data_IF_607946915124
#
_entry.id   IF_607946915124
#
_cell.length_a   1.000
_cell.length_b   1.000
_cell.length_c   1.000
_cell.angle_alpha   90.00
_cell.angle_beta   90.00
_cell.angle_gamma   90.00
#
_symmetry.space_group_name_H-M   'P 1'
#
loop_
_entity.id
_entity.type
_entity.pdbx_description
1 polymer ?
#
# COMPACT_ATOMS: atom_id res chain seq x y z
N UNK A 1 14.30 0.76 -12.82
CA UNK A 1 13.58 1.05 -11.35
C UNK A 1 13.02 0.45 -10.56
N UNK A 2 13.51 0.42 -9.32
CA UNK A 2 13.05 -0.20 -8.20
C UNK A 2 11.16 0.55 -7.97
N UNK A 3 10.52 -0.55 -7.55
CA UNK A 3 8.76 0.63 -7.28
C UNK A 3 9.40 1.76 -5.91
N UNK A 4 10.09 1.58 -4.91
CA UNK A 4 10.27 2.22 -4.20
C UNK A 4 11.06 3.57 -4.27
N UNK A 5 12.32 3.39 -5.57
CA UNK A 5 12.94 4.36 -6.04
C UNK A 5 11.86 5.59 -6.74
N UNK A 6 10.77 5.06 -7.77
CA UNK A 6 9.86 5.61 -8.72
C UNK A 6 9.31 6.29 -7.40
N UNK A 7 8.42 6.02 -6.56
CA UNK A 7 7.69 6.27 -6.03
C UNK A 7 8.34 7.88 -5.13
N UNK A 8 9.88 7.29 -4.50
CA UNK A 8 10.79 8.22 -3.86
C UNK A 8 10.83 9.40 -4.88
N UNK A 9 11.02 9.16 -5.85
CA UNK A 9 10.96 10.50 -7.26
C UNK A 9 9.55 11.03 -7.48
N UNK A 10 8.62 10.15 -7.17
CA UNK A 10 7.26 10.97 -7.41
C UNK A 10 6.98 11.87 -5.96
N UNK A 11 7.03 11.49 -5.05
CA UNK A 11 7.11 12.35 -3.66
C UNK A 11 7.91 13.21 -3.56
N UNK A 12 8.87 13.34 -3.65
CA UNK A 12 10.07 14.22 -3.97
C UNK A 12 10.09 15.71 -4.67
N UNK A 13 9.01 14.77 -6.15
CA UNK A 13 8.40 16.16 -7.00
C UNK A 13 7.47 16.12 -6.75
N UNK A 14 6.39 15.78 -5.86
CA UNK A 14 5.11 16.31 -5.96
C UNK A 14 5.45 17.36 -4.24
N UNK A 15 6.26 17.37 -3.56
CA UNK A 15 6.74 17.81 -2.09
C UNK A 15 7.12 19.02 -2.74
N UNK A 16 7.49 19.43 -3.85
CA UNK A 16 8.24 20.61 -4.48
C UNK A 16 7.48 21.54 -4.81
N UNK A 17 6.87 20.60 -6.34
CA UNK A 17 5.88 21.35 -6.97
C UNK A 17 4.93 21.48 -6.20
N UNK A 18 3.49 21.18 -5.30
CA UNK A 18 2.58 21.22 -4.51
C UNK A 18 3.27 21.96 -3.32
N UNK A 19 4.44 22.26 -2.94
CA UNK A 19 5.18 23.12 -1.93
C UNK A 19 4.43 22.63 -0.91
N UNK A 20 4.75 21.24 0.02
CA UNK A 20 3.88 20.27 0.75
C UNK A 20 5.05 20.68 2.41
N UNK A 21 6.15 21.45 2.06
CA UNK A 21 7.26 20.99 2.83
C UNK A 21 7.11 19.99 4.00
N UNK A 22 6.57 18.85 3.27
CA UNK A 22 7.34 17.40 4.20
C UNK A 22 8.46 17.60 4.59
N UNK A 23 8.78 16.69 5.44
CA UNK A 23 9.78 16.30 6.28
C UNK A 23 10.27 15.42 5.98
N UNK A 24 11.72 15.30 5.15
CA UNK A 24 12.94 14.32 5.25
C UNK A 24 12.40 12.89 5.52
N UNK A 25 12.58 13.14 6.88
CA UNK A 25 12.55 12.04 7.82
C UNK A 25 11.61 11.49 8.23
N UNK A 26 10.14 12.01 7.87
CA UNK A 26 9.04 11.42 7.64
C UNK A 26 8.20 11.11 6.01
N UNK A 27 9.13 11.24 5.43
CA UNK A 27 9.43 10.80 3.72
C UNK A 27 10.15 9.98 3.91
N UNK A 28 11.17 9.03 4.57
CA UNK A 28 11.65 8.22 4.57
C UNK A 28 11.31 6.92 5.69
N UNK A 29 10.42 7.56 6.65
CA UNK A 29 9.42 6.46 7.62
C UNK A 29 8.36 5.98 6.39
N UNK A 30 7.79 6.75 5.95
CA UNK A 30 6.65 6.53 4.76
C UNK A 30 7.20 6.14 3.71
N UNK A 31 8.05 5.52 3.21
CA UNK A 31 8.63 5.18 1.76
C UNK A 31 8.78 3.95 2.20
N UNK A 32 9.59 3.23 3.67
CA UNK A 32 9.80 2.38 4.32
C UNK A 32 8.39 1.55 4.89
N UNK A 33 7.38 2.38 5.23
CA UNK A 33 5.90 1.73 5.37
C UNK A 33 5.61 0.94 3.99
N UNK A 34 5.71 1.85 3.31
CA UNK A 34 4.54 1.60 1.32
C UNK A 34 6.16 0.33 1.00
N UNK A 35 7.05 0.14 0.94
CA UNK A 35 7.77 -0.98 0.50
C UNK A 35 8.08 -1.90 1.14
N UNK A 36 7.27 -2.16 2.72
CA UNK A 36 7.34 -2.97 3.46
C UNK A 36 5.51 -3.84 3.49
N UNK A 37 4.67 -3.02 3.02
CA UNK A 37 3.56 -3.44 2.82
C UNK A 37 3.01 -3.31 0.81
N UNK A 38 4.45 -3.14 0.54
CA UNK A 38 3.83 -4.10 -1.21
C UNK A 38 4.95 -5.17 -1.31
N UNK A 39 5.91 -5.50 -0.40
CA UNK A 39 6.92 -6.82 0.11
C UNK A 39 5.44 -7.87 0.35
N UNK A 40 4.77 -7.59 1.61
CA UNK A 40 3.77 -8.45 2.44
C UNK A 40 2.86 -8.67 1.20
N UNK A 41 2.41 -8.01 0.32
CA UNK A 41 1.07 -7.81 -0.78
C UNK A 41 1.93 -8.94 -2.48
N UNK A 42 3.00 -8.65 -2.62
CA UNK A 42 3.65 -9.25 -3.55
C UNK A 42 3.98 -11.17 -2.93
N UNK A 43 3.82 -11.15 -1.76
CA UNK A 43 3.85 -12.78 -0.94
C UNK A 43 2.23 -13.21 -1.43
N UNK A 44 0.87 -12.77 -1.78
CA UNK A 44 -0.21 -12.91 -1.73
C UNK A 44 -0.68 -14.07 -0.17
N UNK A 45 0.08 -14.86 0.06
CA UNK A 45 -0.55 -15.47 1.01
C UNK A 45 -0.63 -14.82 2.22
N UNK A 46 -0.06 -13.91 2.53
CA UNK A 46 -0.21 -13.10 3.61
C UNK A 46 -1.62 -12.79 3.69
N UNK A 47 -2.24 -11.96 2.96
CA UNK A 47 -3.23 -10.94 2.48
C UNK A 47 -4.18 -12.21 2.50
N UNK A 48 -4.09 -13.87 2.15
CA UNK A 48 -5.04 -14.56 2.25
C UNK A 48 -5.37 -14.72 3.60
N UNK A 49 -4.39 -15.23 4.29
CA UNK A 49 -4.05 -15.26 5.54
C UNK A 49 -4.89 -14.64 6.39
N UNK A 50 -4.74 -13.25 6.20
CA UNK A 50 -5.49 -11.78 6.99
C UNK A 50 -6.50 -12.25 6.40
N UNK A 51 -7.29 -12.24 5.59
CA UNK A 51 -8.61 -12.12 5.06
C UNK A 51 -9.58 -13.56 5.71
N UNK A 52 -8.52 -14.78 5.69
CA UNK A 52 -9.21 -16.32 6.78
C UNK A 52 -9.02 -15.42 8.38
N UNK A 53 -8.26 -15.01 9.22
CA UNK A 53 -8.25 -14.44 10.29
C UNK A 53 -9.35 -13.28 10.64
N UNK A 54 -9.47 -12.22 10.00
CA UNK A 54 -10.81 -11.40 9.94
C UNK A 54 -11.81 -11.98 9.10
N UNK A 55 -12.27 -13.16 9.03
CA UNK A 55 -12.99 -14.00 8.54
C UNK A 55 -14.19 -13.51 7.18
N UNK A 56 -13.58 -13.01 6.67
CA UNK A 56 -13.36 -12.80 4.85
C UNK A 56 -13.17 -13.75 4.02
N UNK A 57 -12.60 -15.48 4.45
CA UNK A 57 -12.13 -16.49 3.66
C UNK A 57 -12.68 -16.63 2.67
N UNK A 58 -14.26 -17.15 2.65
CA UNK A 58 -15.03 -16.97 1.33
C UNK A 58 -15.00 -16.03 0.26
N UNK A 59 -14.61 -14.52 0.68
CA UNK A 59 -14.87 -13.56 -0.30
C UNK A 59 -13.36 -13.54 -0.97
N UNK A 60 -12.23 -13.92 -0.08
CA UNK A 60 -10.80 -14.02 -0.79
C UNK A 60 -10.86 -14.58 -1.92
N UNK A 61 -11.52 -15.99 -1.74
CA UNK A 61 -11.11 -17.43 -2.31
C UNK A 61 -12.94 -17.06 -3.87
N UNK A 62 -13.42 -15.75 -3.62
CA UNK A 62 -14.52 -16.07 -5.23
C UNK A 62 -13.84 -15.69 -6.12
N UNK A 63 -13.99 -16.19 -7.21
CA UNK A 63 -13.56 -16.33 -8.41
C UNK A 63 -14.74 -16.48 -10.10
N UNK A 64 -16.14 -15.45 -9.47
CA UNK A 64 -16.86 -16.05 -10.24
C UNK A 64 -17.64 -14.73 -10.49
N UNK A 65 -18.43 -14.20 -11.71
CA UNK A 65 -19.55 -13.36 -11.69
C UNK A 65 -18.67 -12.07 -12.12
N UNK A 66 -17.50 -12.14 -12.66
CA UNK A 66 -16.94 -10.79 -12.43
C UNK A 66 -15.97 -10.49 -11.81
N UNK A 67 -16.22 -11.25 -10.49
CA UNK A 67 -16.07 -10.90 -8.63
C UNK A 67 -15.14 -11.43 -8.91
N UNK A 68 -13.29 -10.86 -8.13
CA UNK A 68 -12.21 -11.52 -7.62
C UNK A 68 -11.91 -10.76 -6.36
N UNK A 69 -12.03 -11.68 -5.12
CA UNK A 69 -12.16 -11.64 -4.05
C UNK A 69 -10.55 -11.13 -3.76
N UNK A 70 -9.83 -11.97 -4.16
CA UNK A 70 -8.20 -12.04 -3.96
C UNK A 70 -7.83 -10.51 -4.88
N UNK A 71 -7.97 -10.14 -5.72
CA UNK A 71 -7.73 -8.98 -6.66
C UNK A 71 -8.41 -7.51 -5.66
N UNK A 72 -9.91 -7.59 -5.04
CA UNK A 72 -10.23 -6.62 -3.83
C UNK A 72 -9.46 -6.68 -2.92
N UNK A 73 -8.95 -7.57 -3.19
CA UNK A 73 -8.54 -7.50 -0.67
C UNK A 73 -6.75 -6.34 -1.38
N UNK A 74 -6.49 -7.30 -2.54
CA UNK A 74 -5.14 -6.69 -2.67
C UNK A 74 -5.11 -4.91 -2.80
N UNK A 75 -6.79 -4.21 -3.45
CA UNK A 75 -6.90 -2.96 -4.06
C UNK A 75 -7.38 -2.25 -2.20
N UNK A 76 -7.79 -3.14 -1.68
CA UNK A 76 -8.52 -3.04 -0.13
C UNK A 76 -7.20 -2.43 0.52
N UNK A 77 -5.77 -3.77 0.37
CA UNK A 77 -4.57 -3.42 0.79
C UNK A 77 -3.97 -2.35 0.67
N UNK A 78 -3.69 -1.96 -0.87
CA UNK A 78 -3.05 -0.90 -1.28
C UNK A 78 -3.42 0.55 -0.16
N UNK A 79 -5.00 0.77 -1.06
CA UNK A 79 -5.19 1.83 -0.43
C UNK A 79 -5.13 2.48 1.07
N UNK A 80 -5.46 1.10 1.98
CA UNK A 80 -5.75 1.11 3.54
C UNK A 80 -3.52 1.64 4.10
N UNK A 81 -2.44 1.10 3.13
CA UNK A 81 -1.21 1.36 3.39
C UNK A 81 -1.04 3.01 2.45
N UNK A 82 -1.83 3.17 1.45
CA UNK A 82 -1.50 4.49 1.04
C UNK A 82 -2.15 5.64 1.93
N UNK A 83 -3.18 5.65 2.43
CA UNK A 83 -3.53 6.50 3.48
C UNK A 83 -2.35 7.07 4.93
N UNK A 84 -2.03 5.17 5.22
CA UNK A 84 -1.51 5.07 6.35
C UNK A 84 -0.22 5.93 5.97
N UNK A 85 0.99 5.39 5.29
CA UNK A 85 1.60 6.10 4.17
C UNK A 85 1.78 7.89 4.07
N UNK A 86 0.77 8.40 3.55
CA UNK A 86 0.33 9.54 3.71
C UNK A 86 0.16 10.35 4.65
N UNK A 87 -0.83 9.96 6.16
CA UNK A 87 -0.44 10.22 7.12
C UNK A 87 1.20 10.30 8.32
N UNK A 88 1.41 9.04 7.97
CA UNK A 88 2.79 9.20 8.15
C UNK A 88 4.16 10.43 7.65
N UNK A 89 3.44 10.65 6.50
CA UNK A 89 4.24 11.82 5.24
C UNK A 89 3.95 13.10 5.81
N UNK A 90 2.75 13.53 6.51
CA UNK A 90 2.07 14.73 6.79
C UNK A 90 2.11 15.04 7.99
N UNK A 91 2.61 14.09 8.79
CA UNK A 91 2.49 14.12 10.45
C UNK A 91 3.90 14.69 10.78
#
# INVERSE_FOLDING_TARGET
MSYTATQAAALLFANRALVLGLRPSRIAVALLLSAASHFAADRREILRRLARATKGGRFVDLADGGLNGAYLMDQAWHHGFEACAAFVASG
#
